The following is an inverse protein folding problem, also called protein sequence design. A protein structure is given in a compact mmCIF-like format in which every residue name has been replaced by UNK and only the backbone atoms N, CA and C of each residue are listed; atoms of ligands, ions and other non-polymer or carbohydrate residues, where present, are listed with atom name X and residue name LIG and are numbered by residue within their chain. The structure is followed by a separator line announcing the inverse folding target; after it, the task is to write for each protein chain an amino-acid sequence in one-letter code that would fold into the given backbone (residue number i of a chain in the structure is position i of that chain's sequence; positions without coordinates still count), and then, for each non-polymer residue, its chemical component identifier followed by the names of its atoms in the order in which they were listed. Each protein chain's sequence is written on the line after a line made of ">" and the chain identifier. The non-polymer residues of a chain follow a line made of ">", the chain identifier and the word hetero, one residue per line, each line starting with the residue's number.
data_IF_590620970982
#
_entry.id   IF_590620970982
#
_cell.length_a   1.000
_cell.length_b   1.000
_cell.length_c   1.000
_cell.angle_alpha   90.00
_cell.angle_beta   90.00
_cell.angle_gamma   90.00
#
_symmetry.space_group_name_H-M   'P 1'
#
loop_
_entity.id
_entity.type
_entity.pdbx_description
1 polymer ?
#
# COMPACT_ATOMS: atom_id res chain seq x y z
N UNK A 1 -26.58 -5.81 -78.21
CA UNK A 1 -26.62 -5.56 -77.05
C UNK A 1 -26.43 -6.29 -76.14
N UNK A 2 -25.30 -5.84 -75.58
CA UNK A 2 -24.16 -6.90 -74.66
C UNK A 2 -24.08 -5.51 -73.36
N UNK A 3 -24.72 -6.47 -72.17
CA UNK A 3 -24.63 -5.67 -71.40
C UNK A 3 -23.35 -5.99 -70.64
N UNK A 4 -22.21 -5.26 -69.65
CA UNK A 4 -21.41 -5.01 -68.94
C UNK A 4 -21.81 -4.71 -67.76
N UNK A 5 -21.50 -5.95 -67.09
CA UNK A 5 -21.83 -5.38 -65.13
C UNK A 5 -20.36 -5.06 -64.70
N UNK A 6 -20.36 -3.81 -64.20
CA UNK A 6 -18.98 -3.40 -63.48
C UNK A 6 -19.52 -3.45 -61.96
N UNK A 7 -18.81 -4.84 -61.31
CA UNK A 7 -18.89 -5.36 -60.38
C UNK A 7 -17.90 -4.32 -59.40
N UNK A 8 -18.39 -3.24 -58.36
CA UNK A 8 -17.48 -2.47 -57.61
C UNK A 8 -16.68 -3.16 -56.16
N UNK A 9 -15.67 -3.77 -56.70
CA UNK A 9 -15.19 -4.05 -55.30
C UNK A 9 -14.79 -3.39 -54.00
N UNK A 10 -15.43 -3.50 -53.35
CA UNK A 10 -15.23 -1.97 -51.83
C UNK A 10 -14.32 -2.83 -51.19
N UNK A 11 -13.01 -2.37 -51.31
CA UNK A 11 -12.10 -3.04 -50.45
C UNK A 11 -11.89 -2.30 -49.05
N UNK A 12 -12.37 -2.86 -48.22
CA UNK A 12 -12.49 -2.26 -46.59
C UNK A 12 -10.98 -2.59 -46.33
N UNK A 13 -9.89 -1.42 -46.35
CA UNK A 13 -9.09 -1.02 -45.06
C UNK A 13 -9.43 -0.96 -44.14
N UNK A 14 -9.49 -2.37 -43.24
CA UNK A 14 -9.25 -2.35 -41.44
C UNK A 14 -7.68 -1.46 -41.40
N UNK A 15 -7.57 -0.57 -41.40
CA UNK A 15 -6.55 0.06 -40.49
C UNK A 15 -7.03 -0.40 -38.93
N UNK A 16 -5.98 -1.25 -38.88
CA UNK A 16 -5.71 -2.02 -37.17
C UNK A 16 -4.79 -1.05 -36.90
N UNK A 17 -5.89 0.05 -36.33
CA UNK A 17 -4.75 0.87 -35.30
C UNK A 17 -4.45 -0.36 -34.06
N UNK A 18 -3.31 -0.43 -33.98
CA UNK A 18 -2.45 -1.03 -33.07
C UNK A 18 -2.14 0.17 -32.25
N UNK A 19 -2.98 0.18 -31.31
CA UNK A 19 -2.62 1.19 -30.24
C UNK A 19 -1.17 0.83 -29.71
N UNK A 20 -0.06 1.48 -30.03
CA UNK A 20 1.39 1.28 -29.60
C UNK A 20 0.97 1.76 -28.09
N UNK A 21 0.82 0.52 -27.28
CA UNK A 21 1.04 1.25 -25.65
C UNK A 21 1.86 1.53 -25.57
N UNK A 22 2.60 3.03 -25.20
CA UNK A 22 3.61 3.45 -24.82
C UNK A 22 4.18 3.09 -23.76
N UNK A 23 4.99 1.62 -23.52
CA UNK A 23 5.21 1.42 -21.88
C UNK A 23 5.66 2.62 -21.53
N UNK A 24 5.03 3.68 -20.84
CA UNK A 24 5.67 4.80 -20.38
C UNK A 24 4.97 3.92 -18.60
N UNK A 25 6.58 3.52 -18.15
CA UNK A 25 6.24 3.24 -16.84
C UNK A 25 5.98 4.40 -16.05
N UNK A 26 4.75 4.29 -14.52
CA UNK A 26 4.71 5.56 -13.93
C UNK A 26 5.64 6.60 -13.58
N UNK A 27 6.98 5.83 -12.81
CA UNK A 27 8.08 6.20 -12.60
C UNK A 27 8.82 6.00 -13.34
N UNK A 28 10.04 6.45 -13.96
CA UNK A 28 10.93 6.90 -14.84
C UNK A 28 12.25 6.94 -14.19
N UNK A 29 12.93 6.21 -13.83
CA UNK A 29 13.79 6.41 -13.41
C UNK A 29 15.79 6.04 -14.18
N UNK A 30 15.74 7.22 -15.17
CA UNK A 30 16.44 7.72 -15.83
C UNK A 30 17.73 8.44 -15.28
N UNK A 31 17.51 9.07 -14.05
CA UNK A 31 18.58 9.84 -13.55
C UNK A 31 18.80 9.22 -12.26
N UNK A 32 19.18 8.76 -11.57
CA UNK A 32 19.53 8.47 -9.84
C UNK A 32 21.17 8.51 -9.83
N UNK A 33 21.29 9.53 -8.86
CA UNK A 33 22.00 9.91 -7.99
C UNK A 33 22.56 9.31 -6.77
N UNK A 34 23.85 8.73 -6.86
CA UNK A 34 23.97 8.28 -5.43
C UNK A 34 24.66 9.05 -4.26
N UNK A 35 24.21 9.75 -3.13
CA UNK A 35 24.47 10.70 -2.31
C UNK A 35 24.39 10.04 -1.29
N UNK A 36 24.98 11.34 -0.03
CA UNK A 36 25.42 11.01 1.47
C UNK A 36 24.82 12.30 1.52
N UNK A 37 24.22 12.17 2.71
CA UNK A 37 23.27 13.25 3.38
C UNK A 37 23.34 13.45 4.85
N UNK A 38 23.03 14.28 5.54
CA UNK A 38 22.50 14.34 7.04
C UNK A 38 21.14 13.73 7.04
N UNK A 39 20.55 13.25 8.09
CA UNK A 39 19.01 12.92 8.11
C UNK A 39 18.28 14.13 8.41
N UNK A 40 19.23 15.35 9.09
CA UNK A 40 18.30 16.93 8.98
C UNK A 40 18.59 17.50 8.23
N UNK A 41 19.23 17.28 6.79
CA UNK A 41 18.83 17.77 5.68
C UNK A 41 18.37 17.02 4.72
N UNK A 42 17.56 15.75 5.12
CA UNK A 42 16.56 15.38 4.55
C UNK A 42 15.29 15.55 4.86
N UNK A 43 15.22 15.46 6.17
CA UNK A 43 13.95 15.56 6.74
C UNK A 43 13.40 16.91 7.41
N UNK A 44 12.79 17.88 7.34
CA UNK A 44 12.15 19.38 7.54
C UNK A 44 11.84 19.18 8.90
N UNK A 45 10.68 18.22 9.11
CA UNK A 45 10.21 18.42 10.85
C UNK A 45 9.75 16.68 10.92
N UNK A 46 9.94 16.57 12.44
CA UNK A 46 9.84 15.36 12.71
C UNK A 46 8.57 15.51 14.39
N UNK A 47 7.41 15.48 14.20
CA UNK A 47 6.49 15.29 15.10
C UNK A 47 6.34 13.98 15.98
N UNK A 48 6.28 13.99 17.04
CA UNK A 48 6.07 12.41 17.58
C UNK A 48 4.94 12.36 18.40
N UNK A 49 4.11 11.41 18.03
CA UNK A 49 2.63 11.38 18.44
C UNK A 49 2.40 9.94 19.03
N UNK A 50 2.73 9.94 20.61
CA UNK A 50 2.55 8.54 21.61
C UNK A 50 0.84 8.54 21.91
N UNK A 51 0.52 7.65 21.38
CA UNK A 51 -0.68 6.72 21.44
C UNK A 51 -1.06 6.42 23.02
N UNK A 52 -1.96 6.72 23.30
CA UNK A 52 -2.71 6.83 25.15
C UNK A 52 -2.49 5.09 25.34
N UNK A 53 -2.10 5.23 26.49
CA UNK A 53 -1.88 3.80 26.89
C UNK A 53 -2.83 3.05 28.14
N UNK A 54 -4.03 3.03 27.84
CA UNK A 54 -4.49 2.88 28.74
C UNK A 54 -5.12 1.28 28.72
N UNK A 55 -6.04 0.56 29.62
CA UNK A 55 -6.13 -0.71 29.96
C UNK A 55 -7.19 -0.94 28.29
N UNK A 56 -7.89 -0.31 27.88
CA UNK A 56 -8.58 -0.19 26.96
C UNK A 56 -8.62 0.01 25.61
N UNK A 57 -7.05 0.77 25.56
CA UNK A 57 -6.25 0.95 24.06
C UNK A 57 -4.84 0.74 23.92
N UNK A 58 -4.48 -0.87 24.45
CA UNK A 58 -3.71 -1.62 24.43
C UNK A 58 -3.53 -2.27 23.02
N UNK A 59 -2.03 -1.47 22.41
CA UNK A 59 -2.28 -2.21 21.21
C UNK A 59 -1.08 -2.91 21.48
N UNK A 60 -1.13 -4.70 21.50
CA UNK A 60 -0.30 -5.73 21.83
C UNK A 60 0.30 -5.34 20.39
N UNK A 61 0.22 -5.97 19.50
CA UNK A 61 0.81 -5.99 17.86
C UNK A 61 -0.38 -4.63 16.94
N UNK A 62 0.39 -3.98 16.54
CA UNK A 62 -0.25 -2.71 15.77
C UNK A 62 0.14 -3.76 14.20
N UNK A 63 -1.12 -4.15 13.55
CA UNK A 63 -1.35 -4.52 12.02
C UNK A 63 -1.46 -3.73 11.24
N UNK A 64 -2.71 -2.58 11.22
CA UNK A 64 -2.50 -1.40 10.02
C UNK A 64 -2.77 -0.19 10.88
N UNK A 65 -2.57 0.64 10.53
CA UNK A 65 -2.61 2.18 10.77
C UNK A 65 -3.24 3.20 9.45
N UNK A 66 -4.39 3.87 10.02
CA UNK A 66 -4.81 4.93 8.87
C UNK A 66 -5.10 6.44 9.97
N UNK A 67 -4.75 6.91 8.44
CA UNK A 67 -5.20 8.39 9.16
C UNK A 67 -5.88 8.82 8.28
N UNK A 68 -6.92 9.22 9.05
CA UNK A 68 -8.24 10.00 8.22
C UNK A 68 -8.54 11.06 8.94
N UNK A 69 -8.79 12.44 8.24
CA UNK A 69 -9.10 13.59 8.73
C UNK A 69 -7.96 14.17 10.22
N UNK A 70 -8.60 14.34 11.02
CA UNK A 70 -8.41 14.26 12.42
C UNK A 70 -7.69 12.97 13.14
N UNK A 71 -7.97 11.73 12.85
CA UNK A 71 -7.82 10.69 13.64
C UNK A 71 -7.51 9.79 13.28
N UNK A 72 -6.19 9.00 14.01
CA UNK A 72 -5.48 7.81 13.81
C UNK A 72 -6.48 6.46 14.23
N UNK A 73 -6.50 5.49 12.99
CA UNK A 73 -7.24 3.84 13.18
C UNK A 73 -6.56 3.37 12.83
N UNK A 74 -6.28 2.28 14.05
CA UNK A 74 -5.04 1.53 14.45
C UNK A 74 -6.12 0.19 14.78
N UNK A 75 -5.20 -0.65 14.19
CA UNK A 75 -5.81 -2.46 14.21
C UNK A 75 -4.79 -2.99 14.55
N UNK A 76 -5.93 -3.70 16.10
CA UNK A 76 -4.49 -4.63 16.66
C UNK A 76 -5.58 -6.22 17.44
N UNK A 77 -4.74 -7.27 16.96
CA UNK A 77 -5.85 -8.60 17.12
C UNK A 77 -7.01 -8.43 15.91
N UNK A 78 -8.35 -8.57 16.76
CA UNK A 78 -10.09 -8.08 16.44
C UNK A 78 -9.99 -6.66 16.91
N UNK A 79 -9.45 -6.00 17.07
CA UNK A 79 -10.02 -4.38 17.34
C UNK A 79 -9.79 -3.57 16.25
N UNK A 80 -10.51 -2.10 16.25
CA UNK A 80 -9.72 -1.43 15.82
C UNK A 80 -9.82 0.03 16.55
N UNK A 81 -9.04 0.46 17.05
CA UNK A 81 -8.88 1.50 17.83
C UNK A 81 -8.91 2.60 17.29
N UNK A 82 -9.74 3.70 17.78
CA UNK A 82 -10.07 5.49 17.41
C UNK A 82 -9.03 6.46 18.39
N UNK A 83 -8.07 6.71 17.83
CA UNK A 83 -7.37 8.19 18.27
C UNK A 83 -7.65 9.53 17.62
N UNK A 84 -7.61 10.66 18.69
CA UNK A 84 -7.64 11.90 18.03
C UNK A 84 -6.08 11.82 17.15
N UNK A 85 -5.44 13.01 16.46
CA UNK A 85 -4.15 13.81 16.09
C UNK A 85 -3.16 13.99 16.97
N UNK A 86 -3.71 14.06 18.12
CA UNK A 86 -2.81 13.54 19.54
C UNK A 86 -2.61 12.08 19.77
N UNK A 87 -3.09 11.55 19.67
CA UNK A 87 -2.80 10.02 20.03
C UNK A 87 -3.57 9.63 21.61
N UNK A 88 -4.77 10.49 21.57
CA UNK A 88 -5.19 10.63 22.76
C UNK A 88 -6.20 9.39 22.66
N UNK A 89 -6.48 8.09 23.10
CA UNK A 89 -8.09 7.44 22.78
C UNK A 89 -9.27 8.02 23.17
N UNK A 90 -10.09 7.60 21.82
CA UNK A 90 -11.16 8.02 21.62
C UNK A 90 -12.37 6.57 21.61
N UNK A 91 -12.32 5.84 21.53
CA UNK A 91 -13.13 4.34 21.22
C UNK A 91 -12.58 3.18 20.92
N UNK A 92 -13.21 2.50 20.22
CA UNK A 92 -12.73 1.46 19.64
C UNK A 92 -13.46 0.43 19.09
N UNK A 93 -13.53 0.05 17.87
CA UNK A 93 -14.87 -1.12 17.32
C UNK A 93 -14.45 -2.56 17.74
N UNK A 94 -15.21 -3.55 18.48
CA UNK A 94 -14.40 -4.81 19.10
C UNK A 94 -15.78 -5.85 18.53
N UNK A 95 -16.42 -5.69 17.58
CA UNK A 95 -17.37 -6.69 17.68
C UNK A 95 -17.38 -8.47 17.21
N UNK A 96 -16.59 -8.30 17.96
CA UNK A 96 -15.85 -10.15 17.77
C UNK A 96 -17.38 -10.83 18.34
N UNK A 97 -17.28 -11.77 17.42
CA UNK A 97 -18.51 -12.98 17.82
C UNK A 97 -18.98 -14.02 16.57
N UNK A 98 -19.93 -14.10 17.03
CA UNK A 98 -20.79 -15.10 16.06
C UNK A 98 -22.23 -14.01 15.44
N UNK A 99 -22.71 -13.27 16.04
CA UNK A 99 -23.64 -12.75 15.65
C UNK A 99 -24.09 -12.05 14.29
N UNK A 100 -25.34 -11.80 13.43
CA UNK A 100 -24.89 -11.06 12.34
C UNK A 100 -24.30 -9.70 12.12
N UNK A 101 -24.07 -8.95 13.02
CA UNK A 101 -23.18 -8.01 12.77
C UNK A 101 -21.90 -7.94 13.63
N UNK A 102 -21.31 -9.35 14.20
CA UNK A 102 -20.00 -9.57 14.34
C UNK A 102 -19.01 -10.23 13.45
N UNK A 103 -18.12 -9.70 13.84
CA UNK A 103 -16.88 -10.83 12.93
C UNK A 103 -16.03 -11.19 14.04
N UNK A 104 -15.41 -12.49 13.10
CA UNK A 104 -14.20 -13.68 14.16
C UNK A 104 -12.77 -13.46 13.68
N UNK A 105 -12.55 -12.12 12.50
CA UNK A 105 -11.32 -11.84 12.26
C UNK A 105 -11.23 -10.39 11.59
N UNK A 106 -10.35 -10.01 11.56
CA UNK A 106 -10.11 -8.82 10.64
C UNK A 106 -9.11 -9.21 9.52
N UNK A 107 -9.52 -9.57 8.55
CA UNK A 107 -8.13 -9.81 7.65
C UNK A 107 -7.76 -8.29 6.95
N UNK A 108 -8.71 -7.13 6.75
CA UNK A 108 -8.44 -5.82 6.34
C UNK A 108 -9.21 -5.45 6.99
N UNK A 109 -8.74 -3.53 7.15
CA UNK A 109 -10.53 -2.57 6.87
C UNK A 109 -10.01 -1.52 6.27
N UNK A 110 -10.67 -0.26 5.89
CA UNK A 110 -10.35 0.55 5.05
C UNK A 110 -11.58 1.95 5.79
N UNK A 111 -11.13 2.80 6.23
CA UNK A 111 -12.36 4.46 6.18
C UNK A 111 -12.52 5.02 5.52
N UNK A 112 -13.79 4.91 5.15
CA UNK A 112 -14.52 5.42 3.90
C UNK A 112 -15.18 6.39 4.57
N UNK A 113 -14.98 7.63 3.26
CA UNK A 113 -15.38 8.60 3.37
C UNK A 113 -17.04 8.91 2.41
N UNK A 114 -17.95 9.01 2.81
CA UNK A 114 -19.60 9.08 1.94
C UNK A 114 -20.05 10.12 2.77
N UNK A 115 -20.03 11.24 1.34
CA UNK A 115 -20.82 12.21 2.19
C UNK A 115 -20.25 13.08 3.47
N UNK A 116 -21.29 13.38 4.00
CA UNK A 116 -20.83 14.07 5.31
C UNK A 116 -20.35 12.88 6.63
N UNK A 117 -20.25 11.95 6.03
CA UNK A 117 -20.10 10.71 7.24
C UNK A 117 -18.63 9.61 7.14
N UNK A 118 -18.12 9.30 8.08
CA UNK A 118 -16.81 8.26 8.16
C UNK A 118 -17.64 7.17 8.68
N UNK A 119 -16.83 6.32 7.71
CA UNK A 119 -17.52 4.72 7.87
C UNK A 119 -15.84 3.66 8.32
N UNK A 120 -16.06 2.62 8.93
CA UNK A 120 -14.97 1.87 9.05
C UNK A 120 -15.44 0.60 8.48
N UNK A 121 -14.91 0.27 7.27
CA UNK A 121 -15.34 -1.05 6.86
C UNK A 121 -14.37 -1.59 7.07
N UNK A 122 -14.86 -2.85 7.37
CA UNK A 122 -14.29 -4.22 8.13
C UNK A 122 -14.23 -5.49 7.11
N UNK A 123 -13.23 -6.17 6.18
CA UNK A 123 -12.89 -7.23 5.66
C UNK A 123 -12.64 -8.49 6.41
N UNK A 124 -14.01 -9.40 6.61
CA UNK A 124 -14.04 -10.59 6.94
C UNK A 124 -14.57 -11.79 6.64
N UNK A 125 -14.57 -12.83 6.91
CA UNK A 125 -15.12 -14.54 6.45
C UNK A 125 -16.49 -14.29 5.75
N UNK A 126 -17.01 -12.73 6.47
CA UNK A 126 -18.62 -13.07 5.86
C UNK A 126 -19.04 -12.06 4.88
N UNK A 127 -17.93 -10.90 4.44
CA UNK A 127 -17.66 -10.28 3.28
C UNK A 127 -17.32 -9.08 3.79
N UNK A 128 -17.46 -7.67 3.77
CA UNK A 128 -17.14 -6.93 4.20
C UNK A 128 -18.61 -5.71 5.38
N UNK A 129 -18.21 -5.89 6.57
CA UNK A 129 -18.99 -4.99 7.16
C UNK A 129 -18.74 -3.90 7.77
N UNK A 130 -19.98 -2.79 7.57
CA UNK A 130 -19.37 -1.75 7.95
C UNK A 130 -20.34 -0.69 9.00
N UNK A 131 -19.45 0.23 10.21
CA UNK A 131 -19.98 0.80 10.45
C UNK A 131 -19.77 2.34 11.10
N UNK A 132 -20.38 2.76 11.59
CA UNK A 132 -20.40 4.36 11.59
C UNK A 132 -18.81 4.04 12.63
N UNK A 133 -18.27 5.51 12.17
CA UNK A 133 -16.84 5.57 12.61
C UNK A 133 -17.07 6.58 13.90
N UNK A 134 -17.99 7.44 14.21
CA UNK A 134 -18.75 7.78 15.26
C UNK A 134 -19.01 7.25 17.02
N UNK A 135 -19.73 6.56 16.55
CA UNK A 135 -20.67 5.72 17.22
C UNK A 135 -20.10 4.05 17.61
N UNK A 136 -19.65 3.51 16.59
CA UNK A 136 -19.10 2.06 15.77
C UNK A 136 -20.57 1.29 15.91
N UNK A 137 -21.37 2.27 15.70
CA UNK A 137 -23.02 1.31 15.22
C UNK A 137 -23.36 0.65 13.93
N UNK A 138 -23.38 -0.74 13.80
CA UNK A 138 -22.93 -1.65 12.74
C UNK A 138 -24.35 -0.67 12.03
N UNK A 139 -24.12 -0.57 10.46
CA UNK A 139 -24.47 0.24 9.05
C UNK A 139 -25.03 -1.05 8.52
N UNK A 140 -24.10 -2.04 8.20
CA UNK A 140 -24.81 -3.26 6.95
C UNK A 140 -23.65 -4.43 6.42
N UNK A 141 -24.32 -5.01 6.25
CA UNK A 141 -23.20 -5.78 5.49
C UNK A 141 -22.73 -5.98 3.80
N UNK A 142 -21.82 -5.90 3.36
CA UNK A 142 -21.67 -6.10 1.58
C UNK A 142 -21.31 -7.90 1.90
N UNK A 143 -22.44 -8.60 1.82
CA UNK A 143 -21.63 -10.21 1.81
C UNK A 143 -21.60 -10.41 0.32
N UNK A 144 -20.03 -11.30 0.01
CA UNK A 144 -19.25 -11.72 -1.05
C UNK A 144 -19.23 -13.37 -0.77
N UNK A 145 -19.50 -13.65 -1.70
CA UNK A 145 -19.38 -15.55 -2.00
C UNK A 145 -17.63 -15.89 -2.22
N UNK A 146 -16.55 -14.94 -2.06
CA UNK A 146 -15.28 -15.10 -2.66
C UNK A 146 -14.66 -14.66 -1.32
N UNK A 147 -13.54 -15.14 -0.98
CA UNK A 147 -12.67 -15.15 0.32
C UNK A 147 -11.81 -13.70 -0.04
N UNK A 148 -12.11 -12.97 1.01
CA UNK A 148 -11.47 -11.53 0.32
C UNK A 148 -10.11 -11.37 1.80
N UNK A 149 -8.80 -11.07 0.86
CA UNK A 149 -8.40 -10.33 1.95
C UNK A 149 -8.06 -9.08 2.15
N UNK A 150 -7.67 -8.77 1.41
CA UNK A 150 -7.85 -7.00 1.31
C UNK A 150 -8.83 -6.18 -0.09
N UNK A 151 -9.08 -5.17 0.51
CA UNK A 151 -10.12 -4.51 -0.30
C UNK A 151 -9.32 -2.80 -0.28
N UNK A 152 -10.00 -1.95 -1.50
CA UNK A 152 -9.88 -0.48 -1.52
C UNK A 152 -11.21 -0.39 -1.80
N UNK A 153 -11.82 0.57 -1.06
CA UNK A 153 -13.02 1.33 -1.33
C UNK A 153 -13.37 2.35 -2.48
N UNK A 154 -13.47 2.41 -3.29
CA UNK A 154 -13.33 3.60 -4.93
C UNK A 154 -14.81 4.23 -4.97
N UNK A 155 -15.95 3.75 -5.08
CA UNK A 155 -17.19 4.14 -5.14
C UNK A 155 -17.96 3.02 -4.83
N UNK A 156 -19.43 3.49 -4.78
CA UNK A 156 -20.55 2.32 -4.81
C UNK A 156 -20.58 1.45 -5.84
N UNK A 157 -20.06 1.52 -6.80
CA UNK A 157 -20.08 1.07 -7.97
C UNK A 157 -18.68 0.01 -8.26
N UNK A 158 -18.18 0.59 -7.46
CA UNK A 158 -16.00 0.20 -7.69
C UNK A 158 -15.68 -0.52 -6.42
N UNK A 159 -15.49 -1.58 -5.92
CA UNK A 159 -14.34 -2.04 -4.33
C UNK A 159 -13.49 -2.63 -5.26
N UNK A 160 -12.37 -2.46 -4.94
CA UNK A 160 -11.06 -3.68 -5.83
C UNK A 160 -11.05 -4.30 -4.49
N UNK A 161 -10.83 -5.77 -4.65
CA UNK A 161 -10.81 -6.82 -3.98
C UNK A 161 -10.20 -7.93 -4.29
N UNK A 162 -8.81 -8.36 -3.24
CA UNK A 162 -7.82 -9.19 -3.55
C UNK A 162 -8.52 -10.40 -2.80
N UNK A 163 -8.06 -11.22 -3.36
CA UNK A 163 -9.18 -12.26 -3.15
C UNK A 163 -8.00 -14.05 -3.21
N UNK A 164 -7.93 -15.08 -2.05
CA UNK A 164 -7.61 -16.09 -2.58
C UNK A 164 -8.81 -17.17 -3.48
N UNK A 165 -9.55 -16.66 -4.28
CA UNK A 165 -10.55 -17.21 -5.11
C UNK A 165 -9.71 -17.98 -6.77
N UNK A 166 -10.26 -18.50 -7.37
CA UNK A 166 -9.80 -18.54 -8.91
C UNK A 166 -8.90 -17.36 -9.53
N UNK A 167 -8.80 -15.65 -9.25
CA UNK A 167 -8.59 -14.62 -9.26
C UNK A 167 -7.77 -14.26 -8.37
N UNK A 168 -6.83 -13.36 -8.65
CA UNK A 168 -5.93 -12.68 -7.24
C UNK A 168 -7.03 -11.25 -7.25
N UNK A 169 -7.61 -10.89 -8.07
CA UNK A 169 -8.24 -9.68 -7.77
C UNK A 169 -9.75 -9.40 -8.51
N UNK A 170 -10.31 -8.77 -7.95
CA UNK A 170 -11.96 -8.23 -8.53
C UNK A 170 -12.01 -7.17 -8.61
N UNK A 171 -13.41 -6.69 -9.39
CA UNK A 171 -14.09 -5.68 -8.85
C UNK A 171 -15.39 -5.61 -8.41
N UNK A 172 -16.05 -5.56 -7.41
CA UNK A 172 -17.35 -5.68 -6.92
C UNK A 172 -17.90 -4.32 -6.95
N UNK A 173 -19.42 -4.31 -6.72
CA UNK A 173 -20.45 -2.74 -6.20
C UNK A 173 -20.31 -3.03 -4.48
N UNK A 174 -21.36 -2.21 -4.40
CA UNK A 174 -21.68 -2.10 -2.68
C UNK A 174 -22.73 -3.60 -2.55
N UNK A 175 -22.91 -3.97 -3.45
CA UNK A 175 -24.07 -5.05 -3.29
C UNK A 175 -22.93 -6.10 -3.22
N UNK A 176 -22.03 -6.68 -2.95
CA UNK A 176 -21.04 -7.67 -3.23
C UNK A 176 -21.20 -8.40 -5.17
N UNK A 177 -22.09 -7.75 -5.95
CA UNK A 177 -22.06 -7.98 -7.38
C UNK A 177 -20.35 -8.34 -7.91
N UNK A 178 -19.89 -9.44 -8.22
CA UNK A 178 -18.50 -9.33 -8.88
C UNK A 178 -18.58 -8.56 -10.24
N UNK A 179 -17.96 -7.92 -10.82
CA UNK A 179 -17.92 -7.25 -11.96
C UNK A 179 -17.15 -7.79 -12.85
N UNK A 180 -15.95 -7.29 -12.68
CA UNK A 180 -14.72 -8.10 -13.21
C UNK A 180 -13.53 -8.77 -12.55
N UNK A 181 -12.65 -9.97 -13.34
CA UNK A 181 -11.82 -10.60 -12.26
C UNK A 181 -10.68 -10.69 -13.41
N UNK A 182 -9.56 -10.21 -12.89
CA UNK A 182 -8.03 -10.18 -13.06
C UNK A 182 -6.73 -10.60 -12.42
N UNK A 183 -6.09 -11.54 -12.97
CA UNK A 183 -4.94 -12.19 -12.79
C UNK A 183 -4.78 -13.73 -12.06
N UNK A 184 -5.47 -14.47 -12.86
CA UNK A 184 -5.68 -15.66 -12.56
C UNK A 184 -4.69 -16.08 -11.48
N UNK A 185 -4.97 -17.16 -10.32
CA UNK A 185 -4.26 -17.54 -9.05
C UNK A 185 -3.77 -18.22 -9.68
N UNK A 186 -2.21 -18.53 -9.83
CA UNK A 186 -1.33 -19.59 -9.93
C UNK A 186 -0.50 -19.53 -9.13
N UNK A 187 0.04 -20.69 -8.74
CA UNK A 187 0.65 -21.20 -7.01
C UNK A 187 2.05 -20.95 -7.57
N UNK A 188 2.19 -20.67 -9.10
CA UNK A 188 3.81 -19.65 -9.33
C UNK A 188 4.10 -18.52 -8.81
N UNK A 189 2.87 -17.58 -9.21
CA UNK A 189 2.35 -16.46 -8.92
C UNK A 189 1.92 -16.01 -7.42
N UNK A 190 3.10 -16.13 -6.75
CA UNK A 190 2.93 -15.63 -5.18
C UNK A 190 2.86 -14.38 -5.22
N UNK A 191 3.54 -13.53 -6.36
CA UNK A 191 3.91 -12.60 -6.50
C UNK A 191 2.80 -11.37 -6.95
N UNK A 192 1.74 -12.26 -6.86
CA UNK A 192 0.25 -11.22 -6.78
C UNK A 192 -0.32 -10.94 -5.37
N UNK A 193 0.64 -11.18 -4.59
CA UNK A 193 0.11 -10.32 -3.00
C UNK A 193 0.14 -8.83 -3.34
N UNK A 194 -0.59 -8.40 -2.65
CA UNK A 194 -0.97 -7.14 -3.07
C UNK A 194 0.37 -6.11 -1.44
N UNK A 195 1.39 -5.36 -1.82
CA UNK A 195 2.03 -4.99 -1.15
C UNK A 195 1.16 -3.91 -0.34
N UNK A 196 0.43 -3.20 -1.28
CA UNK A 196 -0.20 -1.58 -0.47
C UNK A 196 -1.31 -1.50 -1.84
N UNK A 197 -2.31 -0.74 -1.61
CA UNK A 197 -3.11 0.69 -2.10
C UNK A 197 -1.98 1.98 -2.23
N UNK A 198 -2.23 2.58 -3.15
CA UNK A 198 -1.30 3.79 -3.45
C UNK A 198 -2.67 4.90 -4.37
N UNK A 199 -3.34 5.65 -3.81
CA UNK A 199 -4.45 6.69 -4.16
C UNK A 199 -3.90 7.73 -4.75
N UNK A 200 -4.35 7.88 -6.13
CA UNK A 200 -3.59 9.21 -6.65
C UNK A 200 -4.96 10.15 -7.27
N UNK A 201 -5.26 11.08 -7.51
CA UNK A 201 -5.85 12.02 -8.23
C UNK A 201 -6.98 11.32 -9.23
N UNK A 202 -6.02 10.57 -10.32
CA UNK A 202 -6.47 9.46 -11.88
C UNK A 202 -7.13 8.07 -11.32
N UNK A 203 -6.65 7.79 -10.56
CA UNK A 203 -6.60 6.10 -10.04
C UNK A 203 -6.40 5.71 -8.80
N UNK A 204 -6.23 4.49 -8.62
CA UNK A 204 -5.57 3.64 -7.61
C UNK A 204 -4.85 2.43 -8.00
N UNK A 205 -3.58 2.84 -7.27
CA UNK A 205 -2.18 1.46 -7.98
C UNK A 205 -2.89 0.35 -6.97
N UNK A 206 -2.92 -0.76 -7.57
CA UNK A 206 -2.73 -1.88 -6.57
C UNK A 206 -1.20 -2.28 -6.39
N UNK A 207 -0.53 -2.06 -5.88
CA UNK A 207 1.03 -2.12 -6.11
C UNK A 207 1.59 -3.59 -6.00
N UNK A 208 2.02 -4.69 -6.48
CA UNK A 208 2.57 -6.57 -6.12
C UNK A 208 3.60 -6.29 -6.15
N UNK A 209 4.20 -7.39 -4.97
CA UNK A 209 4.90 -7.59 -4.12
C UNK A 209 6.05 -7.50 -4.69
N UNK A 210 7.15 -7.00 -4.48
CA UNK A 210 9.18 -7.20 -4.94
C UNK A 210 8.51 -7.68 -6.24
N UNK A 211 7.84 -6.97 -7.09
CA UNK A 211 7.62 -6.45 -8.27
C UNK A 211 7.80 -5.38 -8.98
N UNK A 212 7.89 -4.80 -10.04
CA UNK A 212 7.63 -3.47 -10.99
C UNK A 212 6.13 -2.86 -11.65
N UNK A 213 5.15 -4.40 -11.44
CA UNK A 213 3.68 -4.65 -11.94
C UNK A 213 2.93 -3.96 -10.89
N UNK A 214 1.68 -3.49 -11.39
CA UNK A 214 0.81 -2.90 -10.35
C UNK A 214 -0.68 -3.62 -10.94
N UNK A 215 -1.33 -3.16 -10.57
CA UNK A 215 -2.97 -3.36 -11.01
C UNK A 215 -3.40 -1.78 -10.81
N UNK A 216 -3.86 -1.35 -11.84
CA UNK A 216 -4.23 0.43 -12.11
C UNK A 216 -5.44 0.61 -12.05
N UNK A 217 -6.08 0.73 -11.47
CA UNK A 217 -7.58 0.74 -11.27
C UNK A 217 -7.65 2.78 -11.88
N UNK A 218 -7.95 2.62 -13.22
CA UNK A 218 -8.56 4.00 -13.48
C UNK A 218 -10.04 4.83 -13.46
N UNK A 219 -9.90 5.78 -12.53
CA UNK A 219 -10.95 6.50 -12.17
C UNK A 219 -12.28 6.62 -12.83
N UNK A 220 -11.40 7.33 -14.53
CA UNK A 220 -12.24 7.87 -15.39
C UNK A 220 -13.04 6.77 -16.64
N UNK A 221 -12.14 5.32 -16.88
CA UNK A 221 -12.79 4.33 -17.41
C UNK A 221 -13.33 3.10 -16.58
N UNK A 222 -13.08 3.00 -15.30
CA UNK A 222 -13.58 2.34 -14.09
C UNK A 222 -13.41 0.97 -14.40
N UNK A 223 -11.78 1.12 -15.37
CA UNK A 223 -11.56 -0.15 -15.45
C UNK A 223 -10.00 -0.58 -14.88
N UNK A 224 -9.92 -1.90 -14.53
CA UNK A 224 -8.45 -2.44 -13.99
C UNK A 224 -7.47 -2.95 -15.17
N UNK A 225 -6.48 -2.65 -15.01
CA UNK A 225 -5.00 -2.62 -16.21
C UNK A 225 -4.06 -3.40 -15.31
N UNK A 226 -3.10 -4.19 -15.78
CA UNK A 226 -1.76 -4.47 -15.20
C UNK A 226 -0.42 -3.61 -16.01
N UNK A 227 0.13 -2.63 -15.37
CA UNK A 227 1.02 -2.10 -15.58
C UNK A 227 2.77 -2.50 -15.06
N UNK A 228 3.39 -1.51 -16.03
CA UNK A 228 4.93 -1.82 -15.20
C UNK A 228 4.83 -0.59 -14.52
N UNK A 229 4.43 0.08 -12.89
CA UNK A 229 4.73 1.39 -12.77
C UNK A 229 6.16 1.80 -12.18
N UNK A 230 7.25 1.25 -12.81
CA UNK A 230 8.71 1.58 -12.27
C UNK A 230 9.56 1.23 -13.71
N UNK A 231 10.57 1.55 -14.02
CA UNK A 231 11.19 1.93 -15.09
C UNK A 231 12.88 2.30 -14.75
N UNK A 232 13.68 1.76 -15.27
CA UNK A 232 15.32 2.36 -15.16
C UNK A 232 16.07 1.56 -13.65
N UNK A 233 15.26 0.52 -13.52
CA UNK A 233 15.88 -0.26 -12.31
C UNK A 233 16.40 -1.62 -12.87
N UNK A 234 17.45 -1.72 -12.63
CA UNK A 234 18.40 -2.60 -13.16
C UNK A 234 17.81 -3.80 -12.60
N UNK A 235 17.77 -5.30 -13.08
CA UNK A 235 17.40 -6.25 -12.65
C UNK A 235 16.58 -6.33 -11.55
N UNK A 236 15.27 -5.78 -12.01
CA UNK A 236 14.17 -5.75 -11.39
C UNK A 236 13.60 -7.43 -11.06
N UNK A 237 12.88 -7.84 -10.07
CA UNK A 237 12.66 -9.16 -10.19
C UNK A 237 11.01 -8.67 -11.22
N UNK A 238 11.12 -9.67 -12.42
CA UNK A 238 9.50 -9.76 -13.19
C UNK A 238 8.29 -10.92 -12.89
N UNK A 239 7.50 -11.06 -13.18
CA UNK A 239 6.78 -11.78 -12.75
C UNK A 239 7.52 -13.47 -13.66
N UNK A 240 7.73 -13.73 -14.63
CA UNK A 240 8.29 -14.24 -15.44
C UNK A 240 9.67 -14.74 -14.74
N UNK A 241 10.67 -14.21 -14.23
CA UNK A 241 11.95 -14.94 -13.68
C UNK A 241 11.24 -15.65 -12.11
N UNK A 242 10.48 -14.49 -11.63
CA UNK A 242 9.52 -15.23 -9.88
C UNK A 242 9.20 -16.57 -10.81
N UNK A 243 8.59 -16.68 -11.58
CA UNK A 243 8.09 -18.32 -11.62
C UNK A 243 8.89 -19.21 -12.19
N UNK A 244 9.85 -18.70 -13.05
CA UNK A 244 11.04 -19.59 -13.14
C UNK A 244 11.94 -20.08 -12.07
N UNK A 245 12.06 -18.80 -11.13
CA UNK A 245 12.85 -19.42 -9.93
C UNK A 245 11.60 -20.24 -8.73
N UNK A 246 10.34 -20.19 -9.04
CA UNK A 246 9.66 -20.68 -8.47
C UNK A 246 9.52 -22.04 -8.80
N UNK A 247 9.85 -22.87 -10.13
CA UNK A 247 10.10 -24.05 -10.74
C UNK A 247 11.23 -24.60 -10.24
N UNK A 248 11.94 -23.55 -10.34
CA UNK A 248 13.51 -24.47 -10.21
C UNK A 248 14.07 -24.78 -8.65
N UNK A 249 14.03 -23.96 -7.41
CA UNK A 249 14.31 -23.61 -6.35
C UNK A 249 13.29 -24.52 -5.82
N UNK A 250 12.03 -24.47 -6.26
CA UNK A 250 10.71 -24.61 -5.09
C UNK A 250 10.27 -23.60 -4.02
N UNK A 251 9.32 -23.49 -3.23
CA UNK A 251 8.43 -22.60 -2.11
C UNK A 251 9.62 -22.45 -1.23
N UNK A 252 10.42 -23.37 -0.97
CA UNK A 252 11.31 -23.06 0.74
C UNK A 252 12.63 -22.62 0.31
N UNK A 253 13.32 -22.55 -0.87
CA UNK A 253 14.63 -21.79 -1.68
C UNK A 253 14.44 -20.34 -2.36
N UNK A 254 12.93 -20.28 -2.51
CA UNK A 254 12.56 -19.57 -3.50
C UNK A 254 13.14 -17.81 -3.28
N UNK A 255 12.63 -17.68 -1.97
CA UNK A 255 12.48 -16.76 -1.61
C UNK A 255 14.12 -16.08 -1.39
N UNK A 256 14.58 -16.98 -0.88
CA UNK A 256 16.25 -16.56 -0.73
C UNK A 256 17.00 -16.17 -1.75
N UNK A 257 17.10 -17.29 -2.83
CA UNK A 257 17.41 -16.72 -4.57
C UNK A 257 16.67 -15.52 -5.04
N UNK A 258 15.76 -15.52 -4.86
CA UNK A 258 15.31 -14.00 -5.76
C UNK A 258 15.88 -12.95 -4.47
N UNK A 259 15.70 -12.80 -3.38
CA UNK A 259 16.69 -12.05 -2.42
C UNK A 259 18.08 -12.11 -3.12
N UNK A 260 18.76 -12.83 -3.25
CA UNK A 260 19.93 -12.94 -4.07
C UNK A 260 20.12 -12.54 -5.44
N UNK A 261 19.49 -12.84 -6.43
CA UNK A 261 19.69 -12.61 -7.93
C UNK A 261 19.06 -11.55 -8.12
N UNK A 262 17.99 -10.36 -7.74
CA UNK A 262 17.16 -9.42 -8.08
C UNK A 262 16.76 -8.68 -7.29
N UNK A 263 16.88 -6.93 -7.74
CA UNK A 263 16.28 -6.21 -6.93
C UNK A 263 14.49 -6.15 -6.30
N UNK A 264 14.67 -6.06 -5.30
CA UNK A 264 12.79 -6.34 -5.23
C UNK A 264 12.55 -4.91 -4.52
N UNK A 265 11.52 -4.36 -5.06
CA UNK A 265 11.02 -3.33 -4.67
C UNK A 265 10.12 -3.83 -3.39
N UNK A 266 10.46 -3.03 -2.00
CA UNK A 266 10.00 -3.94 -0.86
C UNK A 266 8.95 -2.92 -0.50
N UNK A 267 8.47 -1.88 -0.74
CA UNK A 267 8.00 -0.75 -0.29
C UNK A 267 7.38 0.77 -1.31
N UNK A 268 6.86 1.20 -1.69
CA UNK A 268 6.50 2.49 -2.19
C UNK A 268 5.58 3.50 -1.76
N UNK A 269 6.23 4.78 -1.53
CA UNK A 269 5.24 5.43 -0.89
C UNK A 269 5.17 6.73 -1.71
N UNK A 270 4.31 7.63 -1.82
CA UNK A 270 4.12 8.38 -2.31
C UNK A 270 3.36 9.93 -1.88
N UNK A 271 3.75 11.22 -1.81
CA UNK A 271 3.08 11.96 -1.35
C UNK A 271 3.54 13.56 -2.27
N UNK A 272 2.29 13.92 -2.36
CA UNK A 272 2.01 15.14 -3.47
C UNK A 272 3.08 14.55 -4.18
N UNK A 273 3.70 15.42 -4.87
CA UNK A 273 5.23 15.39 -5.41
C UNK A 273 6.54 14.29 -5.53
N UNK A 274 6.37 14.33 -4.08
CA UNK A 274 7.61 13.53 -3.51
C UNK A 274 7.10 11.76 -3.32
N UNK A 275 7.86 11.04 -3.86
CA UNK A 275 7.92 9.67 -4.11
C UNK A 275 9.26 8.79 -3.31
N UNK A 276 8.99 7.84 -3.11
CA UNK A 276 10.08 7.35 -2.30
C UNK A 276 9.98 5.73 -2.41
N UNK A 277 11.41 4.62 -3.06
CA UNK A 277 11.26 3.16 -3.53
C UNK A 277 12.34 2.69 -2.74
N UNK A 278 11.67 2.12 -1.62
CA UNK A 278 12.99 1.36 -0.48
C UNK A 278 12.85 -0.26 -1.71
N UNK A 279 14.51 -0.57 -1.89
CA UNK A 279 15.18 -1.60 -2.68
C UNK A 279 15.66 -2.60 -1.53
N UNK A 280 15.63 -3.46 -2.33
CA UNK A 280 16.18 -4.95 -1.20
C UNK A 280 17.06 -5.66 -2.46
N UNK A 281 17.93 -5.42 -2.45
CA UNK A 281 19.04 -6.97 -3.05
C UNK A 281 20.20 -8.04 -1.93
N UNK A 282 20.51 -8.55 -2.63
CA UNK A 282 22.01 -9.51 -2.13
C UNK A 282 23.29 -8.42 -2.32
N UNK A 283 23.21 -7.46 -2.37
CA UNK A 283 23.84 -6.54 -2.32
C UNK A 283 23.82 -5.53 -1.06
N UNK A 284 22.73 -5.12 -0.67
CA UNK A 284 22.14 -4.68 0.44
C UNK A 284 20.39 -3.65 0.31
N UNK A 285 20.48 -3.24 0.95
CA UNK A 285 18.95 -2.01 0.83
C UNK A 285 19.58 -0.86 0.49
N UNK A 286 18.32 0.00 -0.33
CA UNK A 286 18.86 1.45 -0.82
C UNK A 286 17.07 2.17 -0.65
N UNK A 287 17.61 3.62 -0.84
CA UNK A 287 15.69 3.67 -0.59
C UNK A 287 16.42 5.10 -1.97
N UNK A 288 15.10 5.38 -2.77
CA UNK A 288 15.56 6.21 -4.05
C UNK A 288 14.37 7.19 -3.68
N UNK A 289 14.44 8.50 -3.64
CA UNK A 289 13.74 9.42 -3.55
C UNK A 289 13.96 10.81 -4.25
N UNK A 290 12.33 10.71 -4.92
CA UNK A 290 12.54 11.99 -6.45
C UNK A 290 11.54 12.85 -5.30
N UNK A 291 12.04 14.22 -5.10
CA UNK A 291 11.32 15.51 -4.48
C UNK A 291 10.43 16.04 -5.23
N UNK A 292 10.56 16.26 -6.34
CA UNK A 292 9.83 16.74 -7.31
C UNK A 292 8.49 16.85 -8.41
N UNK A 293 8.70 15.06 -8.74
CA UNK A 293 8.05 14.36 -8.85
C UNK A 293 8.72 14.45 -10.44
N UNK A 294 9.53 14.75 -10.79
CA UNK A 294 10.50 14.93 -12.39
C UNK A 294 11.13 13.72 -12.53
N UNK A 295 12.18 13.77 -13.13
CA UNK A 295 12.76 12.58 -13.74
C UNK A 295 14.20 12.36 -12.92
N UNK A 296 14.68 13.54 -12.03
CA UNK A 296 15.65 13.11 -11.24
C UNK A 296 15.60 12.30 -9.68
N UNK A 297 15.95 11.30 -9.33
CA UNK A 297 16.18 10.48 -8.52
C UNK A 297 17.91 10.58 -7.67
N UNK A 298 17.38 11.15 -6.61
CA UNK A 298 18.10 10.38 -5.54
C UNK A 298 18.29 9.14 -4.74
N UNK A 299 19.70 8.40 -4.89
CA UNK A 299 19.61 7.41 -4.14
C UNK A 299 20.85 7.25 -3.27
N UNK A 300 20.08 6.64 -1.77
CA UNK A 300 20.95 6.83 -0.74
C UNK A 300 21.09 4.89 0.10
N UNK A 301 22.06 4.24 0.40
CA UNK A 301 22.73 3.19 0.98
C UNK A 301 21.92 3.32 2.15
N UNK A 302 21.30 2.33 2.56
CA UNK A 302 20.83 2.06 3.77
C UNK A 302 21.34 1.43 4.71
N UNK A 303 21.67 0.41 4.19
CA UNK A 303 22.50 -0.86 4.45
C UNK A 303 23.21 -1.53 3.39
N UNK A 304 24.75 -2.69 3.79
CA UNK A 304 25.38 -2.60 5.14
C UNK A 304 26.04 -1.14 5.59
N UNK A 305 26.18 -0.35 4.75
CA UNK A 305 26.78 1.09 4.78
C UNK A 305 26.29 1.84 4.19
N UNK A 306 25.38 2.95 5.50
CA UNK A 306 24.31 4.02 5.23
C UNK A 306 25.34 5.13 4.69
N UNK A 307 24.41 6.07 3.84
CA UNK A 307 25.04 6.89 3.20
C UNK A 307 23.92 8.07 3.71
N UNK A 308 22.60 7.96 4.51
CA UNK A 308 22.16 8.93 5.54
C UNK A 308 22.81 8.45 6.34
N UNK A 309 23.21 9.73 7.53
CA UNK A 309 23.81 9.79 8.67
C UNK A 309 22.77 10.17 9.67
N UNK A 310 22.29 9.61 10.99
CA UNK A 310 20.96 10.00 11.38
C UNK A 310 21.38 11.04 12.33
N UNK A 311 21.10 12.33 12.49
CA UNK A 311 21.66 13.19 13.80
C UNK A 311 20.24 13.58 14.49
N UNK A 312 18.98 13.39 13.97
CA UNK A 312 17.98 13.72 14.14
C UNK A 312 17.43 12.60 15.30
N UNK A 313 17.52 11.56 15.25
CA UNK A 313 16.66 10.70 15.78
C UNK A 313 17.29 10.06 16.81
N UNK A 314 17.93 10.32 17.62
CA UNK A 314 18.53 9.90 18.88
C UNK A 314 18.43 8.09 19.02
N UNK A 315 19.28 7.18 18.79
CA UNK A 315 18.81 5.65 19.14
C UNK A 315 18.31 5.29 18.08
N UNK A 316 17.03 5.73 16.88
CA UNK A 316 16.74 5.25 16.23
C UNK A 316 17.51 5.08 14.85
N UNK A 317 17.26 3.77 14.00
CA UNK A 317 17.91 3.64 13.23
C UNK A 317 17.20 4.10 11.76
N UNK A 318 18.00 4.97 10.77
CA UNK A 318 17.11 5.32 9.95
C UNK A 318 15.83 4.33 9.37
N UNK A 319 16.62 3.51 9.20
CA UNK A 319 15.40 1.87 8.55
C UNK A 319 14.09 2.35 8.89
N UNK A 320 13.83 2.05 9.62
CA UNK A 320 12.57 2.65 10.60
C UNK A 320 12.06 3.38 9.85
N UNK A 321 12.51 4.61 9.91
CA UNK A 321 11.98 5.76 9.23
C UNK A 321 11.12 5.73 7.86
N UNK A 322 12.17 5.33 6.78
CA UNK A 322 11.96 5.12 5.52
C UNK A 322 11.55 3.69 4.83
N UNK A 323 11.51 2.87 5.40
CA UNK A 323 11.17 1.16 5.00
C UNK A 323 9.92 0.76 5.87
N UNK A 324 9.96 1.24 7.22
CA UNK A 324 8.58 0.54 8.16
C UNK A 324 6.88 0.87 6.77
N UNK A 325 6.47 0.12 6.79
CA UNK A 325 4.74 0.58 6.30
C UNK A 325 4.40 1.36 7.59
N UNK A 326 3.92 2.37 6.90
CA UNK A 326 2.39 3.19 8.07
C UNK A 326 1.44 3.98 6.53
N UNK A 327 0.09 4.33 7.22
CA UNK A 327 -0.03 5.21 6.81
C UNK A 327 0.53 6.39 6.71
N UNK A 328 -0.09 7.50 5.72
CA UNK A 328 0.23 8.51 5.30
C UNK A 328 -0.41 9.64 5.64
N UNK A 329 -0.28 10.81 6.50
CA UNK A 329 -1.35 11.89 6.71
C UNK A 329 -1.29 12.30 5.42
N UNK A 330 -2.42 13.24 5.30
CA UNK A 330 -2.82 14.30 3.95
C UNK A 330 -1.63 14.89 3.74
N UNK A 331 -1.01 15.39 4.67
CA UNK A 331 0.15 16.18 4.43
C UNK A 331 1.66 16.09 4.86
N UNK A 332 1.97 14.62 5.90
CA UNK A 332 3.22 14.21 5.88
C UNK A 332 3.45 12.71 5.64
N UNK A 333 4.24 12.04 5.88
CA UNK A 333 4.91 10.59 5.95
C UNK A 333 4.87 10.06 7.32
N UNK A 334 4.00 9.28 7.86
CA UNK A 334 3.76 8.36 9.10
C UNK A 334 4.72 7.30 9.40
N UNK A 335 5.07 6.94 10.75
CA UNK A 335 5.56 5.40 10.60
C UNK A 335 5.29 5.41 12.14
N UNK A 336 5.23 4.28 12.24
CA UNK A 336 4.74 3.60 13.79
C UNK A 336 6.25 3.33 14.55
N UNK A 337 6.21 3.06 15.64
CA UNK A 337 7.49 2.73 16.37
C UNK A 337 7.44 2.37 17.75
N UNK A 338 7.49 0.90 17.58
CA UNK A 338 7.11 0.15 19.62
C UNK A 338 7.96 1.03 20.41
N UNK A 339 6.77 0.98 21.35
CA UNK A 339 7.81 1.84 22.47
C UNK A 339 8.70 1.52 23.06
N UNK A 340 9.17 0.34 23.31
CA UNK A 340 10.47 -0.31 23.65
C UNK A 340 11.59 0.45 23.43
N UNK A 341 11.45 0.48 21.80
CA UNK A 341 13.04 1.12 21.27
C UNK A 341 12.94 3.16 21.47
N UNK A 342 11.89 3.46 21.97
CA UNK A 342 12.32 4.67 23.00
C UNK A 342 12.43 4.79 24.05
N UNK A 343 12.30 3.48 24.96
CA UNK A 343 12.23 3.51 26.38
C UNK A 343 13.03 4.19 27.08
N UNK A 344 12.31 4.85 28.05
CA UNK A 344 13.64 5.73 28.86
C UNK A 344 13.72 7.47 28.41
N UNK A 345 13.51 7.29 26.88
CA UNK A 345 13.36 8.89 26.17
C UNK A 345 12.21 9.47 26.26
N UNK A 346 12.32 11.15 26.68
CA UNK A 346 11.39 12.08 26.85
C UNK A 346 10.90 12.70 25.41
N UNK A 347 9.68 12.37 25.51
CA UNK A 347 8.92 12.75 24.01
C UNK A 347 7.29 13.23 24.67
N UNK A 348 7.32 14.67 24.22
CA UNK A 348 6.37 15.85 24.29
C UNK A 348 6.18 15.84 25.47
N UNK A 349 6.65 15.58 26.58
CA UNK A 349 6.91 16.21 28.08
C UNK A 349 6.96 14.67 29.15
N UNK A 350 6.60 13.64 28.13
CA UNK A 350 6.69 11.94 28.61
C UNK A 350 7.46 11.29 28.56
N UNK A 351 8.06 10.27 29.57
CA UNK A 351 9.02 9.49 29.58
C UNK A 351 8.30 8.29 28.84
N UNK A 352 8.78 7.62 28.14
CA UNK A 352 7.97 6.44 27.14
C UNK A 352 8.83 5.62 28.04
N UNK A 353 7.48 4.47 28.64
CA UNK A 353 7.87 3.20 28.90
C UNK A 353 7.84 2.06 28.29
N UNK A 354 8.65 1.11 28.25
CA UNK A 354 8.73 -0.29 27.37
C UNK A 354 7.12 -0.81 26.86
N UNK A 355 6.30 -0.71 27.69
CA UNK A 355 4.73 -1.39 27.89
C UNK A 355 3.79 -0.35 27.36
N UNK A 356 4.51 0.75 26.63
CA UNK A 356 3.32 2.04 26.29
C UNK A 356 2.97 1.62 24.93
N UNK A 357 1.95 1.97 24.04
CA UNK A 357 1.50 1.88 22.78
C UNK A 357 2.68 2.71 21.96
N UNK A 358 2.54 2.31 20.62
CA UNK A 358 3.68 2.79 19.77
C UNK A 358 3.63 3.79 19.61
N UNK A 359 4.55 4.75 19.47
CA UNK A 359 4.68 5.96 18.77
C UNK A 359 4.46 6.41 17.49
N UNK A 360 4.21 7.24 17.03
CA UNK A 360 3.62 7.67 16.00
C UNK A 360 4.76 8.62 15.49
N UNK A 361 5.62 8.54 14.35
CA UNK A 361 6.51 9.54 13.61
C UNK A 361 5.96 10.40 12.47
N UNK A 362 5.29 11.74 12.61
CA UNK A 362 5.31 12.31 11.74
C UNK A 362 5.92 12.99 11.02
N UNK A 363 6.59 13.11 9.86
CA UNK A 363 7.52 13.62 9.13
C UNK A 363 7.52 13.95 7.39
N UNK A 364 7.94 15.22 7.52
CA UNK A 364 8.50 15.83 5.94
C UNK A 364 9.31 15.78 5.85
N UNK A 365 9.76 15.57 3.77
CA UNK A 365 10.81 15.56 3.60
C UNK A 365 10.95 17.36 3.34
N UNK A 366 12.39 17.11 3.13
CA UNK A 366 12.98 18.96 2.52
C UNK A 366 12.31 18.76 0.99
N UNK A 367 11.82 19.94 0.72
CA UNK A 367 11.51 20.29 -1.15
C UNK A 367 12.92 20.31 -1.09
#
# INVERSE_FOLDING_TARGET
>A
MKSVYIISVVLFFFTSCSRHVKNECLFQMNHVEDRKIMLSELIDSVEYVPLETVESSLLPALSKLLYVRDFIYASADMEIMKFDNKGKFIGKLSEFGNGPQDYLNINDYDIVLRDSEVEIWVCHQKGISRYNAEDFSFLGLISLDIPVLHFKYVSDDAIIIQTSGEHSFCLCDKNGVVRNEFLSNDPANLSHSLMQFIETEDGIFCILANTDEALYYNKQSEGLELIHYVGGIDNVLTRDDNRAYMERYGYLEHPQKVAQDFVNIVTFRKKGNCSMFFLRSGKGEKVLINKNGDDEWESYDIYPNPTIENDLLTGLDVRYLLTMSSCDSDDAFMMSIPAHMLAGALVNGKVIDAEDNPILIKYQLTN
#
